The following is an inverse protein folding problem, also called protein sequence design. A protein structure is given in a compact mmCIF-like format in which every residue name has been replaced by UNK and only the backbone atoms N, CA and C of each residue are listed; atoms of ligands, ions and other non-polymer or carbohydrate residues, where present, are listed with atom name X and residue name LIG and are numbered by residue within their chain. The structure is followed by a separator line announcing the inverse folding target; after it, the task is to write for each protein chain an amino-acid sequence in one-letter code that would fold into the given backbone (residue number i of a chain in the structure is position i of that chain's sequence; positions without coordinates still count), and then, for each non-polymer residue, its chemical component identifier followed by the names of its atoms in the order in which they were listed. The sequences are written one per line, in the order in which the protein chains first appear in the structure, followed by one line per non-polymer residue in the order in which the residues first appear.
data_IF_290369220959
#
_entry.id   IF_290369220959
#
_cell.length_a   1.000
_cell.length_b   1.000
_cell.length_c   1.000
_cell.angle_alpha   90.00
_cell.angle_beta   90.00
_cell.angle_gamma   90.00
#
_symmetry.space_group_name_H-M   'P 1'
#
loop_
_entity.id
_entity.type
_entity.pdbx_description
1 polymer ?
#
# COMPACT_ATOMS: atom_id res chain seq x y z
N UNK A 1 9.33 1.73 -45.28
CA UNK A 1 9.78 0.00 -44.73
C UNK A 1 9.46 -0.40 -43.43
N UNK A 2 8.44 -0.22 -42.63
CA UNK A 2 7.96 0.01 -41.59
C UNK A 2 8.10 -1.20 -40.72
N UNK A 3 8.95 -1.33 -39.82
CA UNK A 3 9.36 -3.07 -38.76
C UNK A 3 8.54 -2.39 -37.89
N UNK A 4 7.40 -3.05 -38.00
CA UNK A 4 6.58 -3.40 -36.27
C UNK A 4 7.62 -4.45 -35.79
N UNK A 5 7.73 -3.98 -34.66
CA UNK A 5 8.45 -4.75 -33.91
C UNK A 5 7.11 -5.12 -32.35
N UNK A 6 6.71 -6.63 -32.44
CA UNK A 6 5.51 -6.80 -31.66
C UNK A 6 6.47 -7.52 -30.94
N UNK A 7 6.53 -6.74 -30.00
CA UNK A 7 6.82 -7.59 -28.61
C UNK A 7 6.11 -8.23 -28.14
N UNK A 8 5.81 -9.60 -28.32
CA UNK A 8 4.89 -10.76 -27.52
C UNK A 8 6.12 -10.93 -26.14
N UNK A 9 4.88 -10.34 -25.47
CA UNK A 9 4.94 -11.25 -23.92
C UNK A 9 5.00 -12.04 -23.41
N UNK A 10 5.65 -13.58 -23.81
CA UNK A 10 5.81 -14.61 -23.84
C UNK A 10 4.82 -14.57 -22.14
N UNK A 11 3.94 -14.77 -22.08
CA UNK A 11 3.77 -15.69 -20.70
C UNK A 11 3.87 -16.61 -20.79
N UNK A 12 5.18 -17.22 -20.18
CA UNK A 12 5.76 -18.62 -20.12
C UNK A 12 5.17 -19.01 -18.93
N UNK A 13 3.37 -20.04 -19.52
CA UNK A 13 3.06 -21.01 -18.83
C UNK A 13 3.87 -22.26 -18.25
N UNK A 14 4.64 -21.69 -16.91
CA UNK A 14 5.22 -22.82 -16.41
C UNK A 14 3.80 -23.37 -15.71
N UNK A 15 3.87 -24.45 -16.67
CA UNK A 15 3.02 -25.51 -16.07
C UNK A 15 4.06 -25.93 -15.03
N UNK A 16 3.44 -25.44 -13.66
CA UNK A 16 3.23 -25.88 -12.26
C UNK A 16 3.35 -27.48 -12.86
N UNK A 17 4.40 -28.62 -12.54
CA UNK A 17 3.31 -29.70 -12.05
C UNK A 17 2.42 -30.09 -11.42
N UNK A 18 1.61 -30.76 -11.48
CA UNK A 18 0.33 -30.72 -10.59
C UNK A 18 1.39 -31.24 -9.13
N UNK A 19 0.83 -29.72 -8.11
CA UNK A 19 1.38 -30.23 -6.95
C UNK A 19 0.36 -31.06 -5.90
N UNK A 20 1.18 -31.75 -5.25
CA UNK A 20 0.63 -32.56 -4.18
C UNK A 20 -0.99 -32.02 -3.92
N UNK A 21 -2.07 -33.08 -3.88
CA UNK A 21 -3.40 -32.77 -3.61
C UNK A 21 -3.35 -31.86 -2.19
N UNK A 22 -4.45 -31.04 -2.14
CA UNK A 22 -4.50 -30.03 -1.45
C UNK A 22 -4.92 -30.87 0.11
N UNK A 23 -4.44 -30.63 1.30
CA UNK A 23 -4.67 -31.68 2.29
C UNK A 23 -6.15 -31.25 2.40
N UNK A 24 -6.38 -32.40 3.25
CA UNK A 24 -8.12 -32.22 3.41
C UNK A 24 -8.40 -31.16 5.18
N UNK A 25 -7.68 -31.40 5.44
CA UNK A 25 -8.25 -30.13 6.72
C UNK A 25 -6.65 -29.33 6.96
N UNK A 26 -6.61 -28.52 7.68
CA UNK A 26 -5.67 -27.16 7.68
C UNK A 26 -6.19 -26.59 9.14
N UNK A 27 -5.18 -26.04 10.02
CA UNK A 27 -5.57 -25.67 11.65
C UNK A 27 -5.93 -24.41 10.68
N UNK A 28 -5.14 -23.59 10.08
CA UNK A 28 -5.11 -22.43 9.80
C UNK A 28 -5.31 -22.11 8.02
N UNK A 29 -6.03 -21.75 7.64
CA UNK A 29 -6.13 -21.20 6.28
C UNK A 29 -5.86 -19.38 5.89
N UNK A 30 -4.88 -19.33 5.20
CA UNK A 30 -4.85 -17.74 4.64
C UNK A 30 -5.21 -17.37 3.33
N UNK A 31 -6.37 -16.99 2.71
CA UNK A 31 -6.65 -16.41 1.75
C UNK A 31 -5.59 -15.45 1.31
N UNK A 32 -5.19 -15.36 0.20
CA UNK A 32 -4.36 -13.68 -0.72
C UNK A 32 -2.89 -14.25 -0.26
N UNK A 33 -1.71 -14.04 -1.42
CA UNK A 33 -0.60 -14.22 -1.23
C UNK A 33 0.40 -12.85 -1.52
N UNK A 34 -0.51 -11.80 -1.18
CA UNK A 34 -0.18 -10.67 -0.88
C UNK A 34 0.50 -10.21 0.56
N UNK A 35 1.01 -8.85 0.81
CA UNK A 35 1.94 -8.27 2.13
C UNK A 35 1.16 -8.81 2.86
N UNK A 36 0.20 -8.61 3.43
CA UNK A 36 -0.93 -9.31 4.89
C UNK A 36 -1.18 -10.78 4.85
N UNK A 37 -1.59 -11.34 3.71
CA UNK A 37 -1.23 -12.97 4.01
C UNK A 37 -0.24 -13.44 4.28
N UNK A 38 1.02 -13.36 3.00
CA UNK A 38 2.41 -13.49 3.55
C UNK A 38 3.06 -13.43 4.89
N UNK A 39 2.85 -11.73 5.40
CA UNK A 39 3.20 -11.60 6.37
C UNK A 39 2.76 -12.66 8.11
N UNK A 40 1.36 -12.58 7.61
CA UNK A 40 0.95 -13.67 8.81
C UNK A 40 1.14 -15.21 8.64
N UNK A 41 1.46 -15.69 7.46
CA UNK A 41 2.06 -16.90 7.37
C UNK A 41 2.97 -17.41 8.07
N UNK A 42 3.79 -16.02 8.03
CA UNK A 42 5.39 -16.07 8.02
C UNK A 42 5.43 -15.98 9.85
N UNK A 43 4.61 -15.12 10.39
CA UNK A 43 4.85 -14.91 11.87
C UNK A 43 4.05 -16.26 12.84
N UNK A 44 2.59 -16.76 12.09
CA UNK A 44 2.07 -17.78 12.40
C UNK A 44 3.51 -18.64 12.16
N UNK A 45 4.11 -19.20 11.15
CA UNK A 45 4.66 -20.57 11.41
C UNK A 45 6.25 -19.96 12.27
N UNK A 46 6.44 -18.90 12.56
CA UNK A 46 7.85 -18.42 13.42
C UNK A 46 7.02 -18.90 15.29
N UNK A 47 5.80 -18.96 14.80
CA UNK A 47 5.63 -20.02 15.98
C UNK A 47 4.90 -21.05 16.50
N UNK A 48 5.40 -21.73 15.35
CA UNK A 48 5.03 -22.85 14.96
C UNK A 48 3.57 -23.71 14.67
N UNK A 49 3.28 -22.93 14.63
CA UNK A 49 1.42 -22.69 13.91
C UNK A 49 1.48 -23.06 12.74
N UNK A 50 1.02 -24.60 11.85
CA UNK A 50 0.63 -24.60 11.23
C UNK A 50 0.02 -23.93 10.07
N UNK A 51 -0.06 -23.26 9.00
CA UNK A 51 -0.51 -22.67 8.01
C UNK A 51 -0.36 -22.98 6.37
N UNK A 52 -1.36 -23.05 6.27
CA UNK A 52 -1.59 -23.20 4.12
C UNK A 52 -1.72 -21.68 3.97
N UNK A 53 -1.21 -20.77 2.88
CA UNK A 53 -1.59 -19.84 2.07
C UNK A 53 -2.07 -20.24 1.08
N UNK A 54 -3.68 -20.23 0.35
CA UNK A 54 -3.98 -20.13 -1.06
C UNK A 54 -3.62 -18.55 -1.82
N UNK A 55 -3.84 -18.65 -2.86
CA UNK A 55 -3.81 -17.25 -4.03
C UNK A 55 -4.32 -17.96 -5.13
N UNK A 56 -4.98 -17.32 -5.98
CA UNK A 56 -5.78 -17.45 -6.89
C UNK A 56 -4.60 -17.66 -8.21
N UNK A 57 -3.62 -16.63 -8.08
CA UNK A 57 -3.31 -16.33 -9.37
C UNK A 57 -1.34 -16.31 -8.88
N UNK A 58 -1.20 -15.79 -8.05
CA UNK A 58 0.66 -15.75 -7.79
C UNK A 58 1.17 -14.84 -6.44
N UNK A 59 2.14 -15.28 -5.46
CA UNK A 59 2.67 -14.53 -5.02
C UNK A 59 2.89 -13.16 -5.43
N UNK A 60 1.98 -11.93 -4.90
CA UNK A 60 2.66 -10.61 -4.88
C UNK A 60 1.33 -10.12 -6.48
N UNK A 61 0.61 -11.05 -7.16
CA UNK A 61 -0.11 -10.63 -8.33
C UNK A 61 -1.07 -10.05 -8.16
N UNK A 62 -1.97 -9.47 -7.18
CA UNK A 62 -2.10 -7.96 -7.05
C UNK A 62 -1.46 -6.93 -6.70
N UNK A 63 -2.32 -5.97 -5.69
CA UNK A 63 -1.87 -4.41 -5.75
C UNK A 63 -0.37 -4.55 -5.32
N UNK A 64 0.06 -5.38 -4.03
CA UNK A 64 1.20 -5.83 -3.43
C UNK A 64 2.43 -5.90 -4.53
N UNK A 65 2.26 -6.26 -5.50
CA UNK A 65 3.48 -6.86 -6.75
C UNK A 65 3.70 -5.65 -7.43
N UNK A 66 2.58 -4.29 -7.37
CA UNK A 66 2.83 -3.83 -8.43
C UNK A 66 2.33 -1.74 -7.67
N UNK A 67 2.20 -2.15 -6.34
CA UNK A 67 2.61 -0.40 -5.50
C UNK A 67 4.24 -0.23 -5.44
N UNK A 68 4.11 1.67 -5.54
CA UNK A 68 5.41 2.09 -5.66
C UNK A 68 6.60 1.20 -4.66
N UNK A 69 6.24 0.81 -3.50
CA UNK A 69 6.86 -0.01 -2.64
C UNK A 69 7.71 0.82 -1.39
N UNK A 70 6.90 2.26 -1.26
CA UNK A 70 6.83 3.19 -0.16
C UNK A 70 6.67 2.43 1.26
N UNK A 71 7.87 3.40 2.12
CA UNK A 71 7.13 2.49 3.70
C UNK A 71 7.70 3.46 4.27
N UNK A 72 6.82 4.22 5.35
CA UNK A 72 6.99 5.44 5.64
C UNK A 72 5.90 5.04 7.32
N UNK A 73 5.87 6.53 7.92
CA UNK A 73 4.91 6.81 8.75
C UNK A 73 4.07 8.10 8.79
N UNK A 74 4.75 8.43 7.67
CA UNK A 74 3.89 10.17 7.52
C UNK A 74 2.31 9.66 7.32
N UNK A 75 1.36 10.02 8.99
CA UNK A 75 0.04 9.43 8.68
C UNK A 75 -0.55 10.84 9.56
N UNK A 76 -1.54 11.77 9.53
CA UNK A 76 -2.17 12.55 10.27
C UNK A 76 -2.84 11.46 11.57
N UNK A 77 -3.24 10.34 11.30
CA UNK A 77 -4.34 9.59 12.12
C UNK A 77 -3.27 8.94 13.27
N UNK A 78 -3.33 9.14 14.50
CA UNK A 78 -2.60 8.71 15.79
C UNK A 78 -2.73 6.96 15.28
N UNK A 79 -3.80 5.74 15.20
CA UNK A 79 -3.42 4.70 14.93
C UNK A 79 -3.26 4.78 13.79
N UNK A 80 -2.60 5.15 12.54
CA UNK A 80 -1.95 4.84 11.48
C UNK A 80 -0.70 5.01 11.94
N UNK A 81 -0.12 6.36 12.23
CA UNK A 81 1.20 5.97 12.62
C UNK A 81 1.38 5.30 13.93
N UNK A 82 1.33 4.69 14.40
CA UNK A 82 1.19 3.78 15.73
C UNK A 82 1.46 2.37 15.41
N UNK A 83 1.10 1.84 14.35
CA UNK A 83 0.82 0.56 13.36
C UNK A 83 2.12 0.91 12.54
N UNK A 84 1.85 1.97 11.64
CA UNK A 84 3.23 2.08 10.74
C UNK A 84 4.15 2.12 11.32
N UNK A 85 4.94 2.68 12.28
CA UNK A 85 6.05 2.42 13.12
C UNK A 85 6.56 1.31 13.44
N UNK A 86 5.54 0.20 14.12
CA UNK A 86 5.56 -0.80 14.19
C UNK A 86 6.15 -1.97 12.29
N UNK A 87 5.35 -1.09 11.58
CA UNK A 87 5.61 -1.53 10.24
C UNK A 87 7.06 -1.48 9.64
N UNK A 88 7.69 -0.37 9.93
CA UNK A 88 8.60 0.41 9.70
C UNK A 88 9.66 -0.76 10.40
N UNK A 89 9.33 -1.10 11.44
CA UNK A 89 10.27 -1.96 12.64
C UNK A 89 10.50 -3.59 11.85
N UNK A 90 9.42 -3.96 10.96
CA UNK A 90 9.54 -5.31 10.71
C UNK A 90 10.34 -5.16 9.26
N UNK A 91 10.02 -4.61 8.57
CA UNK A 91 10.73 -3.96 7.03
C UNK A 91 12.03 -4.15 7.13
N UNK A 92 12.55 -3.09 8.49
CA UNK A 92 13.97 -3.24 9.06
C UNK A 92 14.47 -4.60 10.17
N UNK A 93 13.66 -5.20 10.18
CA UNK A 93 14.61 -6.88 10.61
C UNK A 93 15.15 -7.64 9.60
N UNK A 94 14.87 -7.68 8.32
CA UNK A 94 15.21 -8.80 7.49
C UNK A 94 14.97 -7.48 5.74
N UNK A 95 15.69 -6.65 5.55
CA UNK A 95 15.90 -5.20 4.56
C UNK A 95 16.48 -6.14 3.26
N UNK A 96 17.45 -7.40 3.56
CA UNK A 96 18.03 -8.08 2.08
C UNK A 96 16.91 -8.95 1.88
N UNK A 97 16.23 -9.54 2.46
CA UNK A 97 15.62 -10.68 2.26
C UNK A 97 14.28 -9.83 1.42
N UNK A 98 13.65 -8.96 2.13
CA UNK A 98 12.28 -8.22 1.81
C UNK A 98 12.92 -7.13 0.43
N UNK A 99 14.28 -6.92 -0.02
CA UNK A 99 14.91 -5.93 -1.02
C UNK A 99 14.23 -4.15 -0.81
N UNK A 100 14.27 -4.06 0.96
CA UNK A 100 13.94 -3.06 1.40
C UNK A 100 15.20 -1.82 1.70
N UNK A 101 15.13 -0.83 1.53
CA UNK A 101 16.05 0.10 1.07
C UNK A 101 15.55 1.34 2.71
N UNK A 102 16.66 1.40 3.33
CA UNK A 102 16.01 2.26 4.64
C UNK A 102 16.85 3.48 3.91
N UNK A 103 15.82 3.98 3.29
CA UNK A 103 16.66 5.54 2.47
C UNK A 103 15.85 6.72 3.21
N UNK A 104 14.49 7.34 4.14
CA UNK A 104 14.08 7.53 4.54
C UNK A 104 13.17 8.52 3.85
N UNK A 105 12.14 9.17 4.19
CA UNK A 105 10.78 9.52 3.59
C UNK A 105 10.84 11.07 4.04
N UNK A 106 10.47 11.78 2.82
CA UNK A 106 10.38 13.56 2.80
C UNK A 106 9.00 13.92 2.32
N UNK A 107 8.02 14.23 3.08
CA UNK A 107 6.96 14.93 2.96
C UNK A 107 7.42 16.53 2.93
N UNK A 108 6.86 17.13 1.93
CA UNK A 108 6.88 18.77 1.42
C UNK A 108 5.16 19.27 1.29
N UNK A 109 5.22 20.12 2.00
CA UNK A 109 4.08 21.06 1.70
C UNK A 109 3.77 22.68 1.47
N UNK A 110 3.07 23.03 0.80
CA UNK A 110 2.58 24.56 1.07
C UNK A 110 1.79 24.87 2.54
N UNK A 111 2.02 26.06 2.74
CA UNK A 111 1.51 26.45 4.46
C UNK A 111 -0.05 25.65 4.68
N UNK A 112 -0.53 25.37 3.35
CA UNK A 112 -1.70 24.40 3.78
C UNK A 112 -1.80 23.55 4.54
N UNK A 113 -0.48 22.73 4.73
CA UNK A 113 -0.61 21.19 5.70
C UNK A 113 0.94 21.73 6.64
N UNK A 114 0.80 22.86 7.19
CA UNK A 114 1.89 23.21 8.11
C UNK A 114 1.26 22.54 9.75
N UNK A 115 0.06 22.51 9.69
CA UNK A 115 -0.81 22.07 10.84
C UNK A 115 -0.76 20.90 10.91
N UNK A 116 -0.71 20.49 9.98
CA UNK A 116 -0.98 18.67 9.96
C UNK A 116 0.10 18.07 10.03
N UNK A 117 1.26 18.05 8.59
CA UNK A 117 2.44 18.05 9.10
C UNK A 117 3.65 18.12 11.05
N UNK A 118 3.19 19.45 11.41
CA UNK A 118 3.64 19.92 12.25
C UNK A 118 2.85 18.39 13.79
N UNK A 119 1.75 18.77 13.63
CA UNK A 119 1.30 17.19 14.38
C UNK A 119 1.73 15.76 14.36
N UNK A 120 1.92 15.75 12.54
CA UNK A 120 2.80 13.94 12.69
C UNK A 120 4.04 14.05 13.03
N UNK A 121 4.50 15.07 13.14
CA UNK A 121 5.98 15.83 13.55
C UNK A 121 6.09 15.74 14.91
N UNK A 122 5.26 15.82 16.10
CA UNK A 122 4.92 15.94 17.44
C UNK A 122 4.60 14.14 17.97
N UNK A 123 3.58 13.84 17.22
CA UNK A 123 2.96 12.08 17.46
C UNK A 123 4.32 11.47 17.58
N UNK A 124 4.94 11.73 16.09
CA UNK A 124 6.23 11.16 16.12
C UNK A 124 7.32 10.97 17.07
N UNK A 125 7.58 12.06 17.56
CA UNK A 125 8.72 12.15 18.60
C UNK A 125 7.79 11.43 19.86
N UNK A 126 6.90 12.16 20.34
CA UNK A 126 6.13 11.20 21.42
C UNK A 126 5.98 9.53 21.02
N UNK A 127 6.44 8.69 20.15
CA UNK A 127 6.35 7.46 19.78
C UNK A 127 7.83 7.27 19.79
N UNK A 128 8.65 7.92 19.77
CA UNK A 128 10.06 7.53 19.59
C UNK A 128 10.73 7.79 17.85
N UNK A 129 9.62 8.01 16.91
CA UNK A 129 10.11 7.63 15.40
C UNK A 129 11.55 8.59 15.07
N UNK A 130 11.82 8.43 14.43
CA UNK A 130 13.00 9.51 14.18
C UNK A 130 12.80 10.43 13.02
N UNK A 131 12.40 11.52 13.17
CA UNK A 131 12.10 12.62 12.32
C UNK A 131 13.20 14.19 12.62
N UNK A 132 12.74 14.97 11.51
CA UNK A 132 12.75 16.23 11.49
C UNK A 132 12.21 17.35 10.78
N UNK A 133 11.51 18.16 11.40
CA UNK A 133 10.40 19.49 11.11
C UNK A 133 11.19 20.51 10.70
N UNK A 134 11.28 20.92 8.74
CA UNK A 134 11.14 22.65 8.84
C UNK A 134 10.65 23.19 8.62
N UNK A 135 9.94 24.12 8.97
CA UNK A 135 8.76 25.34 8.70
C UNK A 135 9.43 26.63 8.23
N UNK A 136 8.74 26.86 7.00
CA UNK A 136 9.25 28.70 6.42
C UNK A 136 10.04 27.92 5.20
N UNK A 137 9.66 28.95 3.78
CA UNK A 137 10.14 28.52 3.22
C UNK A 137 11.75 28.34 2.93
N UNK A 138 12.33 29.49 3.83
CA UNK A 138 13.67 29.58 3.92
C UNK A 138 14.85 28.42 4.31
N UNK A 139 13.68 27.84 5.70
CA UNK A 139 14.19 26.78 5.97
C UNK A 139 14.12 25.56 5.42
N UNK A 140 13.08 25.07 4.50
CA UNK A 140 13.06 23.90 4.00
C UNK A 140 13.30 24.29 2.74
N UNK A 141 13.80 24.84 1.76
CA UNK A 141 14.76 25.26 0.69
C UNK A 141 16.29 24.86 1.02
N UNK A 142 16.59 25.42 2.08
CA UNK A 142 17.86 25.68 2.86
C UNK A 142 18.22 23.57 3.27
N UNK A 143 17.35 23.07 3.79
CA UNK A 143 17.25 21.73 4.37
C UNK A 143 17.38 20.57 2.80
N UNK A 144 16.55 21.20 1.68
CA UNK A 144 16.45 20.24 0.85
C UNK A 144 17.74 20.99 -0.40
N UNK A 145 18.49 21.63 0.08
CA UNK A 145 19.26 22.10 -1.09
C UNK A 145 20.63 21.77 -0.17
N UNK A 146 20.83 20.96 1.31
CA UNK A 146 21.73 20.41 1.80
C UNK A 146 21.81 18.98 1.23
N UNK A 147 20.61 18.72 1.01
CA UNK A 147 20.32 17.29 -0.16
C UNK A 147 20.78 16.83 -1.40
N UNK A 148 19.87 18.21 -1.57
CA UNK A 148 20.39 17.97 -3.29
C UNK A 148 20.32 19.32 -3.93
N UNK A 149 21.59 19.54 -4.38
CA UNK A 149 22.09 20.78 -4.58
C UNK A 149 20.94 21.58 -5.98
N UNK A 150 20.86 20.84 -6.79
CA UNK A 150 19.96 20.74 -7.73
C UNK A 150 18.35 20.81 -7.58
N UNK A 151 18.11 21.35 -6.17
CA UNK A 151 16.55 21.32 -5.63
C UNK A 151 15.96 22.86 -5.94
N UNK A 152 14.73 22.84 -6.69
CA UNK A 152 14.99 24.59 -7.23
C UNK A 152 12.92 24.31 -6.95
N UNK A 153 12.01 23.36 -6.23
CA UNK A 153 11.25 23.67 -6.50
C UNK A 153 10.59 25.05 -4.66
N UNK A 154 9.80 26.23 -5.77
CA UNK A 154 9.49 27.26 -4.82
C UNK A 154 7.99 26.98 -3.96
N UNK A 155 7.53 27.86 -2.95
CA UNK A 155 6.56 27.85 -2.38
C UNK A 155 6.19 26.68 -1.39
N UNK A 156 7.35 25.52 -0.84
CA UNK A 156 6.50 24.58 0.35
C UNK A 156 7.53 25.33 1.15
N UNK A 157 6.42 25.50 2.45
CA UNK A 157 7.13 25.86 3.52
C UNK A 157 6.80 24.65 4.82
N UNK A 158 6.52 23.75 4.62
CA UNK A 158 6.85 22.49 5.39
C UNK A 158 7.25 21.30 4.92
N UNK A 159 8.19 21.03 5.74
CA UNK A 159 9.09 19.68 5.06
C UNK A 159 9.25 18.72 6.50
N UNK A 160 9.05 17.49 6.61
CA UNK A 160 8.83 16.65 7.65
C UNK A 160 9.59 15.16 6.69
N UNK A 161 10.76 15.36 7.15
CA UNK A 161 12.18 14.43 6.94
C UNK A 161 11.93 13.18 8.21
N UNK A 162 11.64 12.09 7.64
CA UNK A 162 11.82 10.50 8.20
C UNK A 162 13.12 10.20 8.09
N UNK A 163 13.87 9.96 8.94
CA UNK A 163 15.39 9.16 8.89
C UNK A 163 15.33 7.61 9.01
N UNK A 164 13.62 7.23 9.54
CA UNK A 164 13.10 6.01 9.10
C UNK A 164 12.58 5.61 7.76
N UNK A 165 11.83 4.28 7.55
CA UNK A 165 11.02 3.86 6.05
C UNK A 165 12.64 4.05 5.07
N UNK A 166 11.60 4.15 3.86
CA UNK A 166 12.33 4.25 2.78
C UNK A 166 11.43 3.13 1.64
N UNK A 167 11.82 2.87 0.43
CA UNK A 167 11.44 1.79 -0.58
C UNK A 167 11.80 0.45 -0.10
N UNK A 168 10.73 -0.52 -0.74
CA UNK A 168 11.20 -2.16 -0.86
C UNK A 168 11.04 -1.79 -2.85
N UNK A 169 11.66 -3.02 -3.31
CA UNK A 169 11.23 -3.16 -4.37
C UNK A 169 9.99 -4.69 -4.47
N UNK A 170 8.90 -3.81 -4.70
CA UNK A 170 7.66 -4.69 -4.65
C UNK A 170 7.32 -6.19 -5.07
N UNK A 171 7.61 -6.67 -6.31
CA UNK A 171 7.55 -8.04 -6.39
C UNK A 171 8.39 -8.67 -5.58
N UNK A 172 9.37 -8.06 -5.80
CA UNK A 172 11.14 -9.09 -5.18
C UNK A 172 11.00 -8.95 -3.74
N UNK A 173 10.31 -7.97 -2.87
CA UNK A 173 10.26 -7.97 -1.04
C UNK A 173 8.72 -9.30 -1.46
N UNK A 174 7.88 -9.09 -2.17
CA UNK A 174 6.62 -10.41 -1.50
C UNK A 174 7.36 -11.51 -2.13
N UNK A 175 8.26 -11.70 -2.88
CA UNK A 175 9.23 -13.37 -2.99
C UNK A 175 9.55 -13.59 -2.02
N UNK A 176 10.52 -12.46 -1.60
CA UNK A 176 11.46 -12.43 -0.03
C UNK A 176 10.66 -13.03 1.31
N UNK A 177 9.76 -12.49 1.37
CA UNK A 177 8.90 -12.53 2.66
C UNK A 177 7.99 -13.81 2.19
N UNK A 178 7.76 -14.29 0.88
CA UNK A 178 6.97 -16.27 1.44
C UNK A 178 8.29 -16.99 0.66
N UNK A 179 9.29 -16.57 0.65
CA UNK A 179 10.67 -17.64 1.01
C UNK A 179 11.11 -17.19 2.61
N UNK A 180 10.89 -15.82 3.37
CA UNK A 180 10.78 -16.02 4.97
C UNK A 180 9.68 -16.95 5.20
N UNK A 181 8.04 -17.09 5.15
CA UNK A 181 7.34 -18.01 5.24
C UNK A 181 7.33 -19.58 5.24
N UNK A 182 8.21 -19.38 4.22
CA UNK A 182 8.10 -20.93 3.80
C UNK A 182 9.50 -21.61 4.40
N UNK A 183 10.14 -21.15 4.81
CA UNK A 183 11.67 -21.00 5.43
C UNK A 183 11.42 -21.25 7.48
N UNK A 184 9.84 -20.36 7.54
CA UNK A 184 9.51 -20.97 8.75
C UNK A 184 8.21 -21.74 8.66
N UNK A 185 8.24 -22.26 7.67
CA UNK A 185 7.14 -23.79 7.40
C UNK A 185 6.17 -23.25 6.96
N UNK A 186 5.71 -22.48 6.90
CA UNK A 186 4.58 -22.39 6.24
C UNK A 186 4.52 -22.27 4.38
N UNK A 187 3.02 -23.25 4.24
CA UNK A 187 2.62 -24.12 3.29
C UNK A 187 1.77 -22.96 2.42
N UNK A 188 2.54 -22.43 0.75
CA UNK A 188 2.09 -21.48 -0.14
C UNK A 188 1.87 -22.32 -1.63
N UNK A 189 0.51 -22.42 -1.56
CA UNK A 189 -0.09 -23.31 -3.51
C UNK A 189 -0.35 -21.95 -3.51
N UNK A 190 -0.37 -21.42 -5.26
CA UNK A 190 -1.13 -20.73 -6.08
C UNK A 190 -1.99 -21.42 -7.13
N UNK A 191 -2.37 -20.36 -7.77
CA UNK A 191 -3.27 -21.13 -8.91
C UNK A 191 -4.64 -21.61 -8.39
N UNK A 192 -4.68 -21.68 -7.29
CA UNK A 192 -6.07 -21.88 -6.41
C UNK A 192 -7.29 -21.11 -5.96
N UNK A 193 -8.54 -20.81 -5.90
CA UNK A 193 -8.98 -20.10 -6.13
C UNK A 193 -10.40 -20.50 -4.88
N UNK A 194 -10.43 -19.75 -4.03
CA UNK A 194 -11.34 -20.09 -3.04
C UNK A 194 -12.73 -19.06 -3.76
N UNK A 195 -13.48 -20.46 -3.45
CA UNK A 195 -15.36 -20.07 -4.23
C UNK A 195 -16.34 -20.42 -3.50
N UNK A 196 -16.08 -20.67 -2.02
CA UNK A 196 -16.89 -20.22 -1.46
C UNK A 196 -17.15 -20.76 0.57
N UNK A 197 -17.60 -20.81 1.48
CA UNK A 197 -17.44 -21.22 3.03
C UNK A 197 -19.02 -22.01 3.28
N UNK A 198 -18.59 -23.03 4.08
CA UNK A 198 -19.60 -23.75 4.50
C UNK A 198 -19.47 -23.27 5.81
N UNK A 199 -20.45 -22.66 6.12
CA UNK A 199 -20.86 -21.82 7.82
C UNK A 199 -21.83 -22.83 8.32
N UNK A 200 -21.25 -23.02 10.05
CA UNK A 200 -22.34 -23.33 10.74
C UNK A 200 -23.22 -22.59 11.08
N UNK A 201 -23.98 -23.18 11.90
CA UNK A 201 -25.11 -22.57 12.44
C UNK A 201 -24.37 -21.70 13.79
N UNK A 202 -23.19 -21.44 13.94
CA UNK A 202 -22.76 -20.29 14.75
C UNK A 202 -22.01 -19.25 13.88
N UNK A 203 -22.16 -19.25 12.20
CA UNK A 203 -21.80 -18.50 11.84
C UNK A 203 -20.21 -18.77 11.29
N UNK A 204 -19.44 -20.00 12.16
CA UNK A 204 -18.14 -20.11 11.88
C UNK A 204 -17.96 -20.97 10.64
N UNK A 205 -16.89 -20.78 9.78
CA UNK A 205 -16.45 -21.61 8.40
C UNK A 205 -15.83 -22.77 8.94
N UNK A 206 -16.46 -23.61 8.69
CA UNK A 206 -15.83 -25.41 8.88
C UNK A 206 -15.11 -25.41 8.07
N UNK A 207 -15.69 -25.65 6.31
CA UNK A 207 -15.11 -25.88 5.46
C UNK A 207 -14.90 -24.81 4.59
N UNK A 208 -13.72 -24.70 3.56
CA UNK A 208 -13.98 -23.78 2.16
C UNK A 208 -13.57 -23.97 1.02
N UNK A 209 -14.34 -23.61 0.33
CA UNK A 209 -14.68 -24.24 -1.23
C UNK A 209 -13.20 -23.99 -2.15
N UNK A 210 -12.79 -24.68 -3.07
CA UNK A 210 -11.94 -23.77 -3.77
C UNK A 210 -12.08 -24.84 -5.28
N UNK A 211 -11.11 -24.14 -6.33
CA UNK A 211 -11.32 -24.89 -7.28
C UNK A 211 -10.32 -25.95 -7.56
N UNK A 212 -9.67 -26.68 -6.44
CA UNK A 212 -9.02 -27.63 -6.78
C UNK A 212 -9.63 -28.57 -5.13
N UNK A 213 -10.78 -28.30 -5.06
CA UNK A 213 -11.63 -29.25 -3.94
C UNK A 213 -11.89 -28.23 -2.84
N UNK A 214 -12.58 -28.94 -1.90
CA UNK A 214 -12.67 -28.17 -0.12
C UNK A 214 -11.16 -28.89 0.83
N UNK A 215 -11.44 -27.89 1.80
CA UNK A 215 -10.61 -28.21 3.06
C UNK A 215 -11.05 -27.91 4.23
N UNK A 216 -11.56 -27.93 5.00
CA UNK A 216 -11.87 -28.17 6.25
C UNK A 216 -10.29 -27.03 6.94
N UNK A 217 -11.08 -26.26 8.26
CA UNK A 217 -10.36 -25.78 8.86
C UNK A 217 -11.02 -25.08 10.05
N UNK A 218 -10.11 -24.76 10.85
CA UNK A 218 -10.13 -24.60 12.29
C UNK A 218 -10.22 -23.18 12.41
N UNK A 219 -9.59 -22.27 11.25
CA UNK A 219 -9.61 -20.45 11.77
C UNK A 219 -8.83 -20.02 9.74
N UNK A 220 -9.47 -19.43 9.41
CA UNK A 220 -9.38 -18.49 7.81
C UNK A 220 -9.14 -17.26 8.70
N UNK A 221 -8.10 -16.55 7.44
CA UNK A 221 -7.65 -15.16 7.37
C UNK A 221 -7.80 -14.56 6.07
N UNK A 222 -9.00 -13.96 5.93
CA UNK A 222 -9.08 -13.11 4.42
C UNK A 222 -7.90 -12.28 4.50
N UNK A 223 -6.65 -12.08 3.21
CA UNK A 223 -5.92 -11.33 3.21
C UNK A 223 -6.06 -10.78 1.22
N UNK A 224 -7.12 -10.51 1.22
CA UNK A 224 -7.24 -10.97 -0.90
C UNK A 224 -7.44 -9.35 -1.35
N UNK A 225 -6.96 -7.93 -0.65
CA UNK A 225 -6.80 -7.13 -1.32
C UNK A 225 -8.14 -6.70 -1.83
N UNK A 226 -7.71 -6.02 -3.01
CA UNK A 226 -9.15 -5.49 -3.87
C UNK A 226 -10.19 -6.64 -4.31
N UNK A 227 -10.04 -8.03 -3.93
CA UNK A 227 -10.63 -8.83 -4.18
C UNK A 227 -12.37 -8.77 -3.08
N UNK A 228 -11.95 -8.12 -1.92
CA UNK A 228 -12.63 -8.05 -0.26
C UNK A 228 -13.77 -8.37 -0.33
N UNK A 229 -14.76 -7.44 -1.74
CA UNK A 229 -15.95 -7.60 -1.85
C UNK A 229 -16.14 -8.99 -2.25
N UNK A 230 -16.17 -9.37 -2.95
CA UNK A 230 -16.23 -11.20 -3.24
C UNK A 230 -15.97 -11.74 -2.43
N UNK A 231 -15.10 -11.97 -1.26
CA UNK A 231 -14.57 -12.59 -0.36
C UNK A 231 -16.13 -12.49 1.14
N UNK A 232 -16.31 -11.16 0.88
CA UNK A 232 -17.10 -10.46 2.08
C UNK A 232 -18.76 -11.07 1.85
N UNK A 233 -19.11 -10.70 0.50
CA UNK A 233 -20.37 -11.74 0.15
C UNK A 233 -20.45 -13.09 -0.16
N UNK A 234 -19.29 -13.68 -0.26
CA UNK A 234 -19.29 -15.09 0.07
C UNK A 234 -19.73 -15.59 1.75
N UNK A 235 -18.92 -14.85 2.43
CA UNK A 235 -19.16 -14.30 3.86
C UNK A 235 -20.72 -14.31 4.33
N UNK A 236 -21.61 -14.04 3.65
CA UNK A 236 -23.12 -13.43 3.86
C UNK A 236 -22.82 -11.95 4.52
N UNK A 237 -21.65 -11.21 4.37
CA UNK A 237 -21.84 -9.59 5.40
C UNK A 237 -22.33 -8.44 4.14
N UNK A 238 -23.01 -8.09 4.83
CA UNK A 238 -23.63 -6.56 4.58
C UNK A 238 -22.51 -6.05 3.22
N UNK A 239 -22.92 -5.44 2.19
CA UNK A 239 -22.39 -4.85 1.63
C UNK A 239 -22.62 -3.33 1.34
N UNK A 240 -23.36 -3.39 2.17
CA UNK A 240 -24.00 -1.75 2.47
C UNK A 240 -24.21 -1.09 3.98
N UNK A 241 -23.94 -0.16 4.71
CA UNK A 241 -24.17 0.12 6.12
C UNK A 241 -24.22 1.06 6.73
N UNK A 242 -24.85 1.63 7.81
CA UNK A 242 -24.99 2.89 8.35
C UNK A 242 -23.91 3.20 8.71
N UNK A 243 -23.30 3.81 8.53
CA UNK A 243 -22.15 5.11 9.50
C UNK A 243 -22.28 5.85 10.22
N UNK A 244 -22.37 5.78 11.45
CA UNK A 244 -21.99 6.63 12.62
C UNK A 244 -20.35 7.45 12.36
N UNK A 245 -21.18 8.53 12.80
CA UNK A 245 -19.87 9.74 12.89
C UNK A 245 -19.94 10.15 14.35
N UNK A 246 -18.55 10.83 14.30
CA UNK A 246 -17.96 11.16 15.98
C UNK A 246 -18.72 12.78 16.16
N UNK A 247 -19.98 13.07 15.42
CA UNK A 247 -20.17 14.33 15.99
C UNK A 247 -21.46 13.53 16.36
N UNK A 248 -22.11 12.10 16.09
CA UNK A 248 -23.03 11.50 16.74
C UNK A 248 -24.08 11.51 15.41
N UNK A 249 -23.73 11.68 14.04
CA UNK A 249 -24.52 11.70 13.04
C UNK A 249 -24.48 10.42 12.61
N UNK A 250 -25.36 9.85 11.56
CA UNK A 250 -26.10 8.84 10.86
C UNK A 250 -25.68 9.05 9.40
N UNK A 251 -24.95 8.41 8.67
CA UNK A 251 -25.21 8.68 7.25
C UNK A 251 -25.25 6.84 6.76
N UNK A 252 -26.81 7.23 6.36
CA UNK A 252 -27.23 5.41 5.95
C UNK A 252 -26.60 4.97 4.88
N UNK A 253 -27.18 3.66 4.55
CA UNK A 253 -26.57 3.28 3.34
C UNK A 253 -25.49 3.57 2.25
N UNK A 254 -24.41 3.14 3.06
CA UNK A 254 -22.79 3.28 2.48
C UNK A 254 -22.38 2.32 2.05
N UNK A 255 -21.88 2.57 0.92
CA UNK A 255 -20.97 1.12 0.14
C UNK A 255 -20.33 0.72 1.24
N UNK A 256 -20.05 -0.78 1.50
CA UNK A 256 -18.89 -1.24 2.83
C UNK A 256 -17.67 -0.60 1.82
N UNK A 257 -17.34 -0.77 0.72
CA UNK A 257 -15.93 -1.34 -0.11
C UNK A 257 -16.72 0.06 -1.62
N UNK A 258 -15.15 0.98 -1.65
CA UNK A 258 -15.32 1.84 -3.02
C UNK A 258 -13.90 1.54 -3.26
N UNK A 259 -13.91 1.97 -4.73
CA UNK A 259 -12.56 1.31 -5.55
C UNK A 259 -11.63 2.63 -6.00
N UNK A 260 -10.65 3.10 -5.73
CA UNK A 260 -9.55 3.86 -6.56
C UNK A 260 -8.67 3.11 -6.94
N UNK A 261 -8.19 3.65 -8.21
CA UNK A 261 -6.96 3.51 -9.07
C UNK A 261 -5.81 4.61 -8.39
N UNK A 262 -4.72 3.68 -7.96
CA UNK A 262 -3.46 4.22 -7.83
C UNK A 262 -2.40 4.51 -8.94
N UNK A 263 -2.44 6.09 -9.53
CA UNK A 263 -1.20 6.33 -10.97
C UNK A 263 0.01 5.97 -10.76
N UNK A 264 0.47 5.28 -11.35
CA UNK A 264 2.02 5.26 -10.93
C UNK A 264 3.07 5.00 -12.47
N UNK A 265 4.48 5.91 -12.72
CA UNK A 265 4.99 5.68 -13.57
C UNK A 265 6.49 5.64 -13.32
N UNK A 266 7.16 5.10 -14.66
CA UNK A 266 8.63 5.02 -14.17
C UNK A 266 9.72 6.36 -15.74
N UNK A 267 10.39 6.90 -15.37
CA UNK A 267 10.84 7.62 -15.74
C UNK A 267 12.81 7.10 -16.17
N UNK A 268 13.04 6.72 -17.33
CA UNK A 268 14.43 6.16 -17.51
C UNK A 268 15.24 7.56 -17.02
N UNK A 269 15.93 7.09 -15.94
CA UNK A 269 17.14 7.66 -15.18
C UNK A 269 17.64 6.64 -14.45
N UNK A 270 18.88 6.50 -14.54
CA UNK A 270 19.94 5.88 -13.66
C UNK A 270 19.59 6.24 -12.27
N UNK A 271 19.14 4.86 -11.24
CA UNK A 271 18.61 5.63 -9.68
C UNK A 271 19.81 5.63 -9.13
N UNK A 272 21.05 5.34 -9.16
CA UNK A 272 22.73 5.34 -9.10
C UNK A 272 22.90 6.86 -9.13
N UNK A 273 22.06 7.72 -9.66
CA UNK A 273 22.40 8.83 -10.14
C UNK A 273 21.29 9.76 -9.50
N UNK A 274 20.30 9.32 -8.73
CA UNK A 274 19.26 9.97 -8.07
C UNK A 274 19.62 9.34 -6.43
N UNK A 275 20.83 10.32 -6.04
CA UNK A 275 21.59 10.61 -5.04
C UNK A 275 21.89 11.96 -4.34
N UNK A 276 21.98 11.83 -2.60
CA UNK A 276 22.11 12.98 -2.18
C UNK A 276 23.16 13.46 -2.78
N UNK A 277 23.28 14.61 -2.02
CA UNK A 277 25.04 15.23 -1.95
C UNK A 277 26.10 14.95 -1.53
N UNK A 278 25.40 13.57 -0.49
CA UNK A 278 26.83 13.23 0.09
C UNK A 278 26.44 11.85 -0.20
N UNK A 279 26.32 11.16 -1.58
CA UNK A 279 26.32 9.93 -2.34
C UNK A 279 25.81 9.12 -2.09
N UNK A 280 24.62 9.19 -0.68
CA UNK A 280 23.90 8.52 -0.23
C UNK A 280 22.18 8.35 -1.06
N UNK A 281 21.51 6.73 -1.62
CA UNK A 281 20.28 6.69 -2.28
C UNK A 281 19.38 7.84 -1.83
N UNK A 282 18.85 8.71 -2.73
CA UNK A 282 17.39 9.21 -2.51
C UNK A 282 16.65 8.74 -1.04
N UNK A 283 16.20 9.60 -0.07
CA UNK A 283 14.67 9.24 0.09
C UNK A 283 13.78 9.43 -1.00
N UNK A 284 12.87 8.82 -0.22
CA UNK A 284 11.42 8.68 -1.07
C UNK A 284 10.73 10.15 -1.07
N UNK A 285 10.74 11.18 -2.06
CA UNK A 285 10.06 12.29 -2.12
C UNK A 285 8.41 11.96 -2.38
N UNK A 286 7.82 13.07 -1.39
CA UNK A 286 6.84 13.07 -1.19
C UNK A 286 6.41 14.84 -1.29
N UNK A 287 5.80 15.58 -2.71
CA UNK A 287 5.70 16.93 -2.87
C UNK A 287 4.38 17.59 -2.91
N UNK A 288 3.19 17.80 -1.99
CA UNK A 288 2.09 18.55 -2.40
C UNK A 288 2.55 20.24 -2.51
N UNK A 289 1.41 20.41 -3.62
CA UNK A 289 2.04 22.07 -4.12
C UNK A 289 0.98 22.72 -4.62
N UNK A 290 0.80 24.31 -4.35
CA UNK A 290 -0.51 24.74 -4.68
C UNK A 290 0.25 26.25 -6.08
N UNK A 291 1.71 25.39 -5.90
CA UNK A 291 2.64 26.37 -7.25
C UNK A 291 1.74 26.14 -8.67
N UNK A 292 2.06 26.78 -9.34
CA UNK A 292 1.26 26.72 -10.90
C UNK A 292 2.43 25.66 -11.36
N UNK A 293 2.30 24.28 -11.91
CA UNK A 293 3.06 23.35 -12.74
C UNK A 293 3.26 23.74 -13.85
N UNK A 294 4.24 23.40 -14.47
CA UNK A 294 4.46 24.07 -15.90
C UNK A 294 5.50 23.07 -16.87
N UNK A 295 6.06 22.66 -17.69
CA UNK A 295 6.83 22.03 -18.60
C UNK A 295 8.01 22.59 -18.36
N UNK A 296 8.74 22.30 -19.31
CA UNK A 296 10.24 22.73 -19.37
C UNK A 296 10.21 24.06 -20.55
N UNK A 297 9.60 23.36 -21.40
CA UNK A 297 9.24 24.75 -22.20
C UNK A 297 8.35 26.07 -21.40
N UNK A 298 7.51 26.15 -20.05
CA UNK A 298 6.99 26.99 -19.79
C UNK A 298 5.29 26.73 -19.62
N UNK A 299 4.87 25.90 -20.72
CA UNK A 299 3.59 25.59 -20.94
C UNK A 299 2.89 25.07 -19.71
N UNK A 300 2.03 25.95 -19.25
CA UNK A 300 0.96 25.50 -18.30
C UNK A 300 0.51 24.40 -18.45
N UNK A 301 1.00 23.14 -17.09
CA UNK A 301 0.07 21.70 -17.15
C UNK A 301 -0.88 21.39 -16.16
N UNK A 302 -1.04 22.98 -15.14
CA UNK A 302 -2.02 22.86 -14.15
C UNK A 302 -1.75 24.37 -13.17
N UNK A 303 -3.15 25.35 -12.97
CA UNK A 303 -2.92 26.15 -11.60
C UNK A 303 -3.61 25.55 -10.48
N UNK A 304 -4.04 24.15 -10.66
CA UNK A 304 -4.69 23.81 -9.23
C UNK A 304 -3.65 23.38 -9.01
N UNK A 305 -3.85 23.06 -7.51
CA UNK A 305 -3.07 22.06 -6.50
C UNK A 305 -2.54 20.41 -7.03
N UNK A 306 -1.54 20.20 -6.85
CA UNK A 306 -1.17 18.89 -7.35
C UNK A 306 0.03 18.43 -6.08
N UNK A 307 -0.34 16.73 -6.50
CA UNK A 307 0.51 16.17 -5.51
C UNK A 307 1.51 14.98 -5.96
N UNK A 308 2.53 14.86 -5.92
CA UNK A 308 3.21 13.62 -6.33
C UNK A 308 4.67 12.84 -5.45
N UNK A 309 5.01 11.77 -5.58
CA UNK A 309 5.63 11.19 -5.14
C UNK A 309 6.42 10.18 -5.92
N UNK A 310 8.21 10.23 -5.60
CA UNK A 310 8.58 9.42 -6.54
C UNK A 310 10.21 8.91 -5.64
N UNK A 311 10.90 8.34 -6.14
CA UNK A 311 11.69 7.16 -5.65
C UNK A 311 12.61 6.53 -6.38
N UNK A 312 14.09 6.14 -6.02
CA UNK A 312 14.60 5.32 -6.96
C UNK A 312 14.38 4.06 -7.12
N UNK A 313 14.24 3.23 -8.29
CA UNK A 313 13.87 1.99 -8.89
C UNK A 313 14.86 1.14 -9.21
N UNK A 314 14.87 0.19 -9.67
CA UNK A 314 15.89 -1.15 -10.01
C UNK A 314 16.63 -0.23 -11.23
N UNK A 315 16.09 0.07 -12.10
CA UNK A 315 16.93 0.72 -13.43
C UNK A 315 16.11 2.08 -13.69
N UNK A 316 14.98 2.64 -12.61
CA UNK A 316 14.37 3.39 -13.15
C UNK A 316 14.45 4.50 -12.14
N UNK A 317 13.36 5.59 -12.16
CA UNK A 317 13.05 6.19 -10.89
C UNK A 317 11.37 6.39 -11.45
N UNK A 318 10.47 5.84 -9.82
CA UNK A 318 9.49 5.31 -10.38
C UNK A 318 8.56 6.19 -9.00
N UNK A 319 7.54 6.63 -9.17
CA UNK A 319 6.57 7.32 -8.17
C UNK A 319 5.06 6.83 -9.08
N UNK A 320 4.91 8.23 -8.19
CA UNK A 320 2.88 8.26 -9.01
C UNK A 320 2.26 9.56 -8.68
N UNK A 321 0.86 9.91 -8.41
CA UNK A 321 0.19 10.97 -8.34
C UNK A 321 -0.95 10.40 -7.46
N UNK A 322 -1.94 11.66 -7.50
CA UNK A 322 -3.36 11.72 -7.24
C UNK A 322 -3.71 10.45 -7.50
N UNK A 323 -4.55 9.31 -6.94
CA UNK A 323 -5.66 8.48 -7.21
C UNK A 323 -6.80 8.81 -7.84
N UNK A 324 -7.56 7.87 -8.73
CA UNK A 324 -8.44 8.03 -9.53
C UNK A 324 -9.06 7.40 -8.73
N UNK A 325 -10.84 7.95 -8.30
CA UNK A 325 -12.25 7.38 -7.77
C UNK A 325 -12.73 6.12 -8.86
N UNK A 326 -12.59 5.00 -8.99
CA UNK A 326 -13.68 4.02 -9.66
C UNK A 326 -15.12 4.07 -9.76
N UNK A 327 -15.78 3.66 -10.93
CA UNK A 327 -17.15 3.60 -10.94
C UNK A 327 -17.20 3.07 -9.67
N UNK A 328 -18.74 2.53 -8.83
CA UNK A 328 -19.00 1.96 -7.51
C UNK A 328 -19.69 0.42 -8.32
N UNK A 329 -19.51 0.27 -9.45
CA UNK A 329 -20.07 -1.10 -9.95
C UNK A 329 -18.63 -1.52 -10.59
N UNK A 330 -17.51 -1.41 -10.07
CA UNK A 330 -16.42 -1.32 -10.35
C UNK A 330 -16.20 -2.56 -10.00
N UNK A 331 -15.45 -3.74 -11.40
CA UNK A 331 -15.26 -5.04 -11.00
C UNK A 331 -14.04 -5.36 -10.71
N UNK A 332 -13.74 -6.38 -10.16
CA UNK A 332 -11.79 -6.16 -10.29
C UNK A 332 -11.04 -7.42 -10.93
N UNK A 333 -12.23 -8.07 -11.51
CA UNK A 333 -11.81 -8.92 -12.72
C UNK A 333 -12.13 -8.83 -13.64
N UNK A 334 -11.36 -8.71 -15.21
CA UNK A 334 -9.92 -9.21 -15.20
C UNK A 334 -8.88 -7.88 -14.42
N UNK A 335 -8.28 -8.12 -13.43
CA UNK A 335 -7.82 -6.96 -12.87
C UNK A 335 -7.06 -6.12 -13.68
N UNK A 336 -6.91 -4.74 -13.64
CA UNK A 336 -6.83 -3.83 -14.76
C UNK A 336 -5.20 -3.49 -14.38
N UNK A 337 -4.88 -3.57 -15.45
CA UNK A 337 -3.14 -3.26 -15.79
C UNK A 337 -3.23 -2.58 -17.12
N UNK A 338 -2.33 -1.29 -16.95
CA UNK A 338 -1.72 -0.45 -17.53
C UNK A 338 -2.44 0.54 -18.20
N UNK A 339 -3.60 0.81 -17.61
CA UNK A 339 -4.40 2.22 -18.15
C UNK A 339 -4.17 3.36 -16.72
N UNK A 340 -3.34 4.45 -17.04
CA UNK A 340 -3.09 5.68 -16.71
C UNK A 340 -3.96 6.85 -17.12
N UNK A 341 -4.03 7.90 -16.74
CA UNK A 341 -4.91 8.90 -17.12
C UNK A 341 -3.51 9.36 -18.06
N UNK A 342 -5.14 9.38 -19.31
CA UNK A 342 -3.42 10.17 -20.26
C UNK A 342 -2.60 11.78 -19.70
N UNK A 343 -3.16 12.08 -18.93
CA UNK A 343 -2.56 13.51 -18.65
C UNK A 343 -1.47 13.68 -17.60
N UNK A 344 -1.76 12.08 -17.15
CA UNK A 344 -0.65 11.56 -15.66
C UNK A 344 1.03 11.70 -16.49
N UNK A 345 0.84 11.22 -17.66
CA UNK A 345 2.70 11.34 -17.96
C UNK A 345 3.38 13.13 -17.95
N UNK A 346 2.39 13.90 -18.41
CA UNK A 346 3.21 14.72 -18.44
C UNK A 346 2.83 15.58 -16.99
N UNK A 347 2.18 15.43 -16.57
CA UNK A 347 1.85 16.40 -14.73
C UNK A 347 3.27 15.83 -13.68
N UNK A 348 3.16 14.29 -13.75
CA UNK A 348 3.93 13.91 -13.00
C UNK A 348 5.29 14.28 -13.55
N UNK A 349 6.13 13.65 -14.60
CA UNK A 349 7.45 14.02 -15.32
C UNK A 349 7.53 15.93 -15.02
N UNK A 350 6.61 16.94 -15.07
CA UNK A 350 6.56 18.20 -15.07
C UNK A 350 7.41 18.47 -13.32
N UNK A 351 6.16 17.66 -12.71
CA UNK A 351 6.31 17.68 -11.34
C UNK A 351 8.00 17.40 -10.52
N UNK A 352 8.66 16.39 -11.50
CA UNK A 352 9.80 15.98 -11.06
C UNK A 352 10.57 16.85 -11.77
N UNK A 353 10.97 17.72 -12.88
CA UNK A 353 11.24 18.54 -13.50
C UNK A 353 11.16 19.81 -12.61
N UNK A 354 9.88 19.90 -11.87
CA UNK A 354 9.73 21.44 -11.07
C UNK A 354 10.90 21.61 -9.72
N UNK A 355 11.10 20.11 -9.26
CA UNK A 355 11.62 19.61 -7.84
C UNK A 355 13.06 19.95 -8.31
N UNK A 356 13.29 18.70 -8.85
CA UNK A 356 14.89 18.83 -9.37
C UNK A 356 15.30 18.71 -10.69
N UNK A 357 16.39 19.74 -10.91
CA UNK A 357 16.84 20.17 -12.32
C UNK A 357 17.37 18.94 -13.01
N UNK A 358 18.12 18.06 -12.71
CA UNK A 358 18.29 16.54 -13.10
C UNK A 358 16.93 15.96 -14.30
N UNK A 359 15.98 16.40 -13.55
CA UNK A 359 14.61 15.55 -14.10
C UNK A 359 14.88 16.25 -15.30
N UNK A 360 14.67 17.68 -15.67
CA UNK A 360 14.57 18.11 -16.95
C UNK A 360 14.77 16.97 -17.85
N UNK A 361 13.45 17.15 -19.31
CA UNK A 361 13.50 16.30 -20.17
C UNK A 361 12.86 15.05 -19.62
N UNK A 362 12.49 14.96 -18.43
CA UNK A 362 11.92 13.56 -17.90
C UNK A 362 10.62 13.15 -18.65
N UNK A 363 9.72 13.92 -19.24
CA UNK A 363 8.73 13.81 -20.39
C UNK A 363 9.23 12.78 -21.55
N UNK A 364 9.95 13.28 -22.12
CA UNK A 364 10.64 12.05 -23.13
C UNK A 364 11.10 11.29 -23.22
N UNK A 365 11.11 10.70 -21.72
CA UNK A 365 12.27 9.65 -20.77
C UNK A 365 11.33 8.97 -20.15
N UNK A 366 9.81 9.20 -20.07
CA UNK A 366 8.68 8.65 -19.71
C UNK A 366 8.74 6.80 -20.31
N UNK A 367 9.00 6.03 -19.82
CA UNK A 367 8.37 4.78 -20.12
C UNK A 367 7.06 4.75 -19.44
N UNK A 368 6.02 4.29 -20.94
CA UNK A 368 4.98 4.06 -20.96
C UNK A 368 4.32 2.38 -19.96
N UNK A 369 4.93 2.33 -19.16
CA UNK A 369 5.08 1.33 -18.01
C UNK A 369 3.37 1.18 -17.68
N UNK A 370 3.22 0.53 -17.16
CA UNK A 370 1.80 -0.09 -16.56
C UNK A 370 1.87 -0.43 -15.40
N UNK A 371 2.07 0.88 -14.58
CA UNK A 371 1.61 0.64 -13.30
C UNK A 371 0.40 1.30 -12.54
N UNK A 372 0.12 0.92 -11.67
CA UNK A 372 -1.23 1.06 -11.09
C UNK A 372 -1.64 -0.22 -10.60
N UNK A 373 -2.50 0.26 -8.95
CA UNK A 373 -3.09 -0.51 -8.47
C UNK A 373 -4.48 -0.59 -7.89
N UNK A 374 -5.38 -1.00 -7.69
CA UNK A 374 -6.44 -0.73 -7.21
C UNK A 374 -6.50 -1.16 -5.92
N UNK A 375 -6.85 -0.22 -5.01
CA UNK A 375 -6.98 0.21 -3.37
C UNK A 375 -8.52 -0.09 -3.48
N UNK A 376 -9.18 -0.99 -2.23
CA UNK A 376 -10.36 -0.91 -1.97
C UNK A 376 -10.90 -0.45 -0.47
N UNK A 377 -11.41 0.83 -0.54
CA UNK A 377 -11.79 1.04 0.79
C UNK A 377 -12.68 1.43 1.34
N UNK A 378 -12.71 1.97 2.47
CA UNK A 378 -14.11 1.98 3.58
C UNK A 378 -14.35 3.37 3.79
N UNK A 379 -15.98 3.45 4.35
CA UNK A 379 -16.01 5.04 4.18
C UNK A 379 -14.92 5.89 5.15
N UNK A 380 -14.48 5.39 6.01
CA UNK A 380 -13.26 6.17 6.25
C UNK A 380 -11.86 5.98 5.97
N UNK A 381 -11.79 5.58 4.98
CA UNK A 381 -10.97 5.24 4.18
C UNK A 381 -9.17 4.08 4.43
N UNK A 382 -9.72 3.63 5.77
CA UNK A 382 -8.61 2.87 6.66
C UNK A 382 -9.22 1.30 6.72
N UNK A 383 -8.39 0.38 6.79
CA UNK A 383 -8.72 -1.12 6.91
C UNK A 383 -9.39 -1.38 7.80
N UNK A 384 -10.31 -2.65 7.40
CA UNK A 384 -10.62 -3.66 8.62
C UNK A 384 -9.81 -4.42 8.74
N UNK A 385 -9.35 -4.86 10.30
CA UNK A 385 -8.61 -5.91 10.89
C UNK A 385 -9.50 -6.52 11.92
N UNK A 386 -10.02 -7.23 11.44
CA UNK A 386 -11.37 -7.94 12.71
C UNK A 386 -12.09 -9.34 12.28
N UNK A 387 -12.71 -10.40 13.37
CA UNK A 387 -13.38 -11.02 13.18
C UNK A 387 -14.66 -11.04 12.59
N UNK A 388 -14.70 -11.00 11.21
CA UNK A 388 -16.70 -10.97 10.29
C UNK A 388 -17.45 -12.06 10.84
N UNK A 389 -16.66 -13.35 11.19
CA UNK A 389 -17.28 -14.68 11.83
C UNK A 389 -16.18 -15.61 12.93
N UNK A 390 -16.96 -15.94 13.86
CA UNK A 390 -16.37 -16.44 14.99
C UNK A 390 -14.93 -17.28 14.60
N UNK A 391 -14.71 -17.71 13.41
CA UNK A 391 -13.09 -18.40 12.91
C UNK A 391 -12.81 -17.67 12.15
N UNK A 392 -13.32 -16.33 11.67
CA UNK A 392 -12.88 -16.22 10.06
C UNK A 392 -12.42 -14.54 10.44
N UNK A 393 -11.08 -14.21 10.29
CA UNK A 393 -10.22 -12.78 10.65
C UNK A 393 -10.21 -12.14 9.55
N UNK A 394 -10.58 -11.25 8.96
CA UNK A 394 -10.24 -10.40 7.87
C UNK A 394 -9.45 -9.27 8.07
N UNK A 395 -8.70 -9.58 7.26
CA UNK A 395 -7.22 -7.76 7.06
C UNK A 395 -7.41 -7.26 5.76
N UNK A 396 -8.74 -6.72 5.95
CA UNK A 396 -8.97 -6.39 4.85
C UNK A 396 -8.39 -4.58 4.12
N UNK A 397 -7.92 -4.11 3.17
CA UNK A 397 -6.85 -3.04 2.86
C UNK A 397 -7.56 -2.03 2.26
N UNK A 398 -6.73 -1.26 2.52
CA UNK A 398 -6.98 0.25 1.70
C UNK A 398 -5.56 0.55 0.96
N UNK A 399 -5.74 1.58 0.03
CA UNK A 399 -3.99 1.89 -0.79
C UNK A 399 -2.83 1.99 0.27
N UNK A 400 -2.90 1.73 1.59
CA UNK A 400 -1.51 1.31 2.12
C UNK A 400 -1.24 0.39 2.97
N UNK A 401 -1.54 -0.78 2.18
CA UNK A 401 -1.75 -2.70 2.50
C UNK A 401 -0.14 -2.89 1.98
N UNK A 402 0.43 -2.38 1.29
CA UNK A 402 1.80 -2.66 1.04
C UNK A 402 2.97 -2.65 2.26
N UNK A 403 2.76 -1.67 2.78
CA UNK A 403 3.84 -0.93 3.34
C UNK A 403 3.37 -1.42 5.31
N UNK A 404 2.11 -2.03 5.26
CA UNK A 404 1.50 -2.73 6.56
C UNK A 404 1.77 -4.21 7.07
N UNK A 405 3.08 -4.37 6.67
CA UNK A 405 3.75 -5.62 7.03
C UNK A 405 3.55 -6.17 8.53
N UNK A 406 3.77 -5.57 9.63
CA UNK A 406 3.68 -5.21 10.70
C UNK A 406 1.94 -5.74 11.05
N UNK A 407 0.96 -5.73 10.43
CA UNK A 407 -0.34 -6.51 10.63
C UNK A 407 -0.46 -7.99 10.44
N UNK A 408 0.58 -8.53 9.75
CA UNK A 408 0.24 -10.32 10.13
C UNK A 408 1.16 -10.39 11.37
N UNK A 409 1.85 -9.83 11.62
CA UNK A 409 2.66 -10.09 12.88
C UNK A 409 1.63 -10.27 14.28
N UNK A 410 0.49 -9.02 13.88
CA UNK A 410 -0.41 -8.48 15.09
C UNK A 410 -1.42 -9.60 15.00
N UNK A 411 -2.02 -10.25 13.41
CA UNK A 411 -2.71 -10.81 13.37
C UNK A 411 -2.43 -12.45 14.29
N UNK A 412 -1.26 -12.54 14.07
CA UNK A 412 -0.68 -13.92 14.12
C UNK A 412 -0.88 -13.87 15.58
N UNK A 413 -0.59 -13.27 16.51
CA UNK A 413 -0.54 -12.78 17.66
C UNK A 413 -2.47 -12.84 18.31
N UNK A 414 -3.00 -11.83 17.45
CA UNK A 414 -4.74 -12.10 18.07
C UNK A 414 -5.65 -13.40 17.33
N UNK A 415 -4.43 -14.58 16.89
CA UNK A 415 -5.05 -15.49 16.30
C UNK A 415 -4.74 -16.48 17.72
N UNK A 416 -3.48 -16.64 17.90
CA UNK A 416 -3.10 -16.71 19.24
C UNK A 416 -3.85 -16.69 20.80
N UNK A 417 -4.93 -15.76 20.71
CA UNK A 417 -5.80 -15.61 21.76
C UNK A 417 -4.99 -14.58 22.57
N UNK A 418 -4.08 -13.32 21.75
CA UNK A 418 -3.69 -12.07 22.58
C UNK A 418 -4.27 -11.36 21.75
N UNK A 419 -4.38 -9.80 22.60
CA UNK A 419 -5.48 -8.55 22.58
C UNK A 419 -3.98 -7.67 21.54
N UNK A 420 -4.63 -7.42 20.79
CA UNK A 420 -3.58 -6.00 19.74
C UNK A 420 -3.94 -5.03 19.90
N UNK A 421 -3.02 -4.15 20.52
CA UNK A 421 -4.17 -2.54 20.67
C UNK A 421 -3.57 -1.87 19.05
N UNK A 422 -2.59 -2.39 18.34
CA UNK A 422 -2.72 -1.88 17.03
C UNK A 422 -3.37 -1.94 16.68
N UNK A 423 -4.30 -3.48 16.48
CA UNK A 423 -4.72 -3.48 15.26
C UNK A 423 -6.38 -2.64 16.18
N UNK A 424 -6.88 -3.22 17.19
CA UNK A 424 -8.12 -2.37 17.60
C UNK A 424 -8.87 -1.50 17.17
N UNK A 425 -8.11 0.05 16.57
CA UNK A 425 -8.65 1.06 16.16
C UNK A 425 -9.10 0.62 14.68
N UNK A 426 -8.79 -0.44 13.85
CA UNK A 426 -9.46 -1.29 12.48
C UNK A 426 -10.54 -1.71 12.92
N UNK A 427 -11.13 -2.22 13.91
CA UNK A 427 -12.12 -2.88 13.81
C UNK A 427 -13.30 -2.44 13.62
N UNK A 428 -14.26 -3.25 12.87
CA UNK A 428 -15.51 -3.22 11.95
C UNK A 428 -16.96 -2.26 12.87
N UNK A 429 -16.46 -2.67 13.76
CA UNK A 429 -17.86 -2.09 14.43
C UNK A 429 -17.03 -0.27 14.92
N UNK A 430 -16.04 0.49 14.60
CA UNK A 430 -15.68 1.84 14.95
C UNK A 430 -17.34 2.77 13.60
N UNK A 431 -17.61 2.04 13.03
CA UNK A 431 -18.37 2.23 11.88
C UNK A 431 -19.77 2.69 12.79
N UNK A 432 -20.55 2.04 13.79
CA UNK A 432 -21.22 1.81 14.65
C UNK A 432 -21.05 2.81 15.65
N UNK A 433 -19.91 2.44 15.96
CA UNK A 433 -19.88 3.80 17.20
C UNK A 433 -19.50 4.86 17.31
N UNK A 434 -19.18 5.42 15.76
CA UNK A 434 -18.77 6.21 15.29
C UNK A 434 -16.97 6.60 15.71
N UNK A 435 -16.41 5.89 16.10
CA UNK A 435 -15.01 5.57 16.67
C UNK A 435 -13.86 5.84 15.04
N UNK A 436 -14.75 6.78 14.20
CA UNK A 436 -14.26 6.77 12.86
C UNK A 436 -12.32 7.33 12.82
N UNK A 437 -11.39 7.14 12.08
CA UNK A 437 -10.39 7.77 11.98
C UNK A 437 -10.67 9.09 11.64
N UNK A 438 -9.81 9.71 12.11
CA UNK A 438 -10.06 11.33 11.67
C UNK A 438 -9.23 11.86 10.46
N UNK A 439 -10.37 13.00 9.96
CA UNK A 439 -9.61 13.47 8.65
C UNK A 439 -8.94 14.76 9.03
N UNK A 440 -7.47 14.52 8.16
CA UNK A 440 -6.56 15.61 7.89
C UNK A 440 -7.64 17.01 7.52
N UNK A 441 -6.45 18.37 8.17
CA UNK A 441 -7.10 19.13 7.95
C UNK A 441 -6.81 19.91 6.22
N UNK A 442 -6.00 19.40 5.76
CA UNK A 442 -5.51 19.52 3.95
C UNK A 442 -6.94 19.67 3.24
N UNK A 443 -6.16 20.24 2.48
CA UNK A 443 -7.33 20.60 1.22
C UNK A 443 -7.15 19.47 0.41
N UNK A 444 -5.84 18.68 0.02
CA UNK A 444 -5.68 17.65 -0.65
C UNK A 444 -6.42 16.38 -0.39
N UNK A 445 -7.00 15.87 -1.45
CA UNK A 445 -8.27 15.07 -1.07
C UNK A 445 -7.35 13.51 -1.06
N UNK A 446 -5.34 13.76 -1.11
CA UNK A 446 -5.34 12.13 -0.93
C UNK A 446 -4.35 12.50 0.04
N UNK A 447 -4.09 13.26 1.50
CA UNK A 447 -3.53 13.57 2.47
C UNK A 447 -4.15 13.09 3.68
#
# INVERSE_FOLDING_TARGET
MLLRYRQRVHYVSIRSRMSDPLPASVPTLVIGAGVHGLSTAWHLARRGQPVLVLDKAGVGAGASGIACGIVRNNYFQPAMSELMAACVEVWEEQPEALHYHPSGYIALGPTAQESDLTEVYERQQRIGYPSELHVGEPAVSAHMRSLFDDWRAPGLTVCLHEHAGGYAFNLESMRGLADLARRAGAQIVTGVQVTGFELDNSGAARRVQTSAGAIEVDQVVIAVGPWIASLWSMLELPDRLDVRHPDGSLVPDQPMWTYWYLQEGEVDYDPRMFVTNQGRSSPVLHVDSDQPLREDDGRLVTDQPWGVYFKPDRETVQGGAQPLRLDDQFEVDPYPTGTVDPSFPTLWTAALSHCLERFEGANARYRQTRSGGVGAFTADNFPVFDYMRPNVFVAADSNHGYKMIAVGREVARVLGGEHSSLLHPFRYERFQTGDLHPVSHSPYPWS
#
